data_IF_523619430304
#
_entry.id   IF_523619430304
#
_cell.length_a   1.000
_cell.length_b   1.000
_cell.length_c   1.000
_cell.angle_alpha   90.00
_cell.angle_beta   90.00
_cell.angle_gamma   90.00
#
_symmetry.space_group_name_H-M   'P 1'
#
loop_
_entity.id
_entity.type
_entity.pdbx_description
1 polymer ?
#
# COMPACT_ATOMS: atom_id res chain seq x y z
N UNK A 1 42.11 13.14 40.48
CA UNK A 1 40.77 12.42 40.30
C UNK A 1 39.90 12.95 39.17
N UNK A 2 39.58 12.78 38.10
CA UNK A 2 39.78 13.06 36.61
C UNK A 2 37.79 12.86 36.26
N UNK A 3 37.40 13.12 35.96
CA UNK A 3 35.93 13.23 35.47
C UNK A 3 35.86 13.44 33.80
N UNK A 4 35.54 12.64 33.41
CA UNK A 4 35.58 12.20 32.17
C UNK A 4 34.36 12.17 31.31
N UNK A 5 33.75 13.86 30.77
CA UNK A 5 32.62 13.76 30.47
C UNK A 5 32.80 13.46 29.23
N UNK A 6 31.93 11.87 28.82
CA UNK A 6 32.01 11.01 27.92
C UNK A 6 30.61 11.99 26.78
N UNK A 7 30.80 13.17 25.95
CA UNK A 7 29.90 13.18 24.99
C UNK A 7 28.89 11.74 24.25
N UNK A 8 28.20 11.87 24.70
CA UNK A 8 27.26 10.33 23.62
C UNK A 8 26.69 11.28 22.79
N UNK A 9 27.35 11.54 21.33
CA UNK A 9 26.37 12.14 20.63
C UNK A 9 25.66 10.99 19.52
N UNK A 10 24.20 10.98 20.01
CA UNK A 10 22.95 10.53 19.46
C UNK A 10 22.91 11.04 17.94
N UNK A 11 23.76 10.25 16.87
CA UNK A 11 22.77 10.06 15.56
C UNK A 11 21.64 10.13 14.91
N UNK A 12 20.80 10.81 15.59
CA UNK A 12 19.73 10.53 14.20
C UNK A 12 19.36 10.14 12.84
N UNK A 13 19.10 8.54 12.71
CA UNK A 13 19.41 8.05 11.58
C UNK A 13 17.74 8.04 11.56
N UNK A 14 17.23 9.27 10.89
CA UNK A 14 16.69 8.96 9.71
C UNK A 14 16.19 7.87 8.71
N UNK A 15 15.67 6.89 9.66
CA UNK A 15 15.54 5.65 8.75
C UNK A 15 14.59 5.94 8.72
N UNK A 16 14.69 5.86 6.07
CA UNK A 16 13.73 6.02 5.78
C UNK A 16 13.48 4.49 5.53
N UNK A 17 12.21 4.05 5.19
CA UNK A 17 12.17 2.60 4.96
C UNK A 17 12.98 1.77 4.58
N UNK A 18 14.16 0.89 5.60
CA UNK A 18 15.43 0.35 4.38
C UNK A 18 14.56 -1.13 4.68
N UNK A 19 14.33 -1.29 2.95
CA UNK A 19 14.60 -2.36 2.51
C UNK A 19 13.96 -3.74 3.82
N UNK A 20 13.09 -3.84 4.05
CA UNK A 20 12.47 -5.43 4.04
C UNK A 20 11.97 -5.77 3.04
N UNK A 21 12.81 -6.50 2.28
CA UNK A 21 12.24 -7.17 1.37
C UNK A 21 11.78 -8.75 1.90
N UNK A 22 10.90 -9.51 1.52
CA UNK A 22 10.85 -10.64 1.52
C UNK A 22 9.96 -11.18 0.42
N UNK A 23 10.67 -10.59 -0.38
CA UNK A 23 10.05 -11.91 -1.95
C UNK A 23 10.62 -13.26 -1.90
N UNK A 24 10.37 -14.41 -1.22
CA UNK A 24 10.82 -15.42 -1.77
C UNK A 24 10.35 -16.33 -2.57
N UNK A 25 11.23 -16.88 -3.92
CA UNK A 25 10.58 -17.59 -5.17
C UNK A 25 9.78 -18.83 -4.62
N UNK A 26 8.50 -18.42 -4.85
CA UNK A 26 8.03 -19.91 -4.75
C UNK A 26 8.06 -20.66 -5.99
N UNK A 27 8.78 -21.66 -5.79
CA UNK A 27 8.91 -22.79 -6.58
C UNK A 27 8.47 -22.54 -8.36
N UNK A 28 9.78 -22.90 -8.51
CA UNK A 28 9.73 -23.23 -9.98
C UNK A 28 9.28 -24.97 -10.16
N UNK A 29 8.16 -25.37 -10.73
CA UNK A 29 7.30 -26.42 -11.11
C UNK A 29 7.97 -26.58 -12.60
N UNK A 30 8.70 -27.03 -13.21
CA UNK A 30 9.19 -28.15 -14.16
C UNK A 30 7.98 -28.31 -14.90
N UNK A 31 7.22 -28.36 -16.31
CA UNK A 31 6.53 -28.91 -16.82
C UNK A 31 7.47 -29.10 -18.08
N UNK A 32 8.00 -30.36 -18.70
CA UNK A 32 8.94 -29.89 -20.16
C UNK A 32 7.88 -29.77 -20.95
N UNK A 33 8.09 -29.35 -21.90
CA UNK A 33 8.78 -29.55 -23.18
C UNK A 33 6.93 -29.41 -24.23
N UNK A 34 6.93 -28.43 -25.52
CA UNK A 34 6.67 -28.73 -26.21
C UNK A 34 6.84 -27.70 -27.49
N UNK A 35 7.97 -27.95 -28.53
CA UNK A 35 7.71 -27.39 -29.81
C UNK A 35 7.70 -26.23 -30.64
N UNK A 36 8.61 -25.72 -30.97
CA UNK A 36 9.09 -24.02 -31.80
C UNK A 36 8.04 -24.84 -32.99
N UNK A 37 7.88 -23.61 -33.55
CA UNK A 37 8.11 -23.22 -35.15
C UNK A 37 8.73 -22.01 -35.16
N UNK A 38 9.98 -21.63 -36.04
CA UNK A 38 10.96 -21.45 -36.73
C UNK A 38 10.44 -20.00 -37.73
N UNK A 39 11.22 -18.84 -37.49
CA UNK A 39 11.01 -17.90 -38.16
C UNK A 39 10.57 -17.63 -40.03
N UNK A 40 9.62 -16.59 -40.13
CA UNK A 40 9.00 -16.23 -41.19
C UNK A 40 9.46 -14.28 -40.99
N UNK A 41 10.87 -14.29 -41.26
CA UNK A 41 11.21 -12.47 -41.37
C UNK A 41 10.49 -11.87 -42.99
N UNK A 42 9.44 -10.80 -42.98
CA UNK A 42 9.64 -10.04 -44.01
C UNK A 42 9.33 -8.35 -43.76
N UNK A 43 10.35 -7.67 -43.93
CA UNK A 43 10.74 -6.49 -43.64
C UNK A 43 9.53 -5.42 -44.96
N UNK A 44 9.47 -4.21 -44.23
CA UNK A 44 8.36 -3.53 -44.66
C UNK A 44 8.50 -3.15 -45.61
N UNK A 45 6.83 -2.90 -46.74
CA UNK A 45 6.82 -2.01 -48.09
C UNK A 45 6.37 -0.91 -47.66
N UNK A 46 6.15 0.28 -48.44
CA UNK A 46 6.64 1.62 -48.03
C UNK A 46 4.87 1.53 -49.31
N UNK A 47 3.61 2.38 -48.73
CA UNK A 47 2.35 2.27 -48.95
C UNK A 47 1.56 3.94 -48.87
N UNK A 48 1.43 4.88 -49.91
CA UNK A 48 1.10 6.27 -50.19
C UNK A 48 0.36 6.29 -49.77
N UNK A 49 -0.30 7.69 -49.57
CA UNK A 49 -1.25 8.36 -49.29
C UNK A 49 -2.48 8.19 -50.00
N UNK A 50 -3.71 8.54 -48.92
CA UNK A 50 -5.25 8.61 -49.61
C UNK A 50 -5.93 8.96 -48.50
N UNK A 51 -6.26 10.57 -48.95
CA UNK A 51 -6.95 11.39 -48.29
C UNK A 51 -8.44 10.48 -48.30
N UNK A 52 -9.36 10.98 -47.51
CA UNK A 52 -11.02 10.80 -47.35
C UNK A 52 -11.54 11.56 -46.12
N UNK A 53 -11.87 12.94 -46.29
CA UNK A 53 -12.39 13.40 -45.47
C UNK A 53 -14.20 12.90 -45.19
N UNK A 54 -14.63 12.40 -44.12
CA UNK A 54 -16.06 12.83 -43.42
C UNK A 54 -16.14 11.73 -41.88
N UNK A 55 -16.62 12.49 -41.18
CA UNK A 55 -17.45 11.81 -40.09
C UNK A 55 -16.44 11.90 -38.51
N UNK A 56 -17.05 12.70 -38.13
CA UNK A 56 -16.90 13.13 -36.77
C UNK A 56 -17.98 12.07 -35.79
N UNK A 57 -17.29 10.92 -35.08
CA UNK A 57 -17.77 10.39 -34.02
C UNK A 57 -16.98 10.68 -33.04
N UNK A 58 -17.71 12.22 -32.27
CA UNK A 58 -17.13 12.05 -31.52
C UNK A 58 -17.54 11.05 -29.76
N UNK A 59 -16.81 9.51 -30.26
CA UNK A 59 -16.76 8.68 -29.23
C UNK A 59 -15.93 9.22 -28.31
N UNK A 60 -17.20 9.42 -26.88
CA UNK A 60 -16.51 10.21 -25.57
C UNK A 60 -15.67 8.55 -25.75
N UNK A 61 -14.10 8.58 -25.99
CA UNK A 61 -13.40 7.54 -25.05
C UNK A 61 -13.50 7.44 -23.81
N UNK A 62 -13.55 6.68 -23.08
CA UNK A 62 -13.72 6.51 -21.92
C UNK A 62 -11.88 6.70 -21.24
N UNK A 63 -11.15 7.84 -21.03
CA UNK A 63 -9.71 7.84 -20.90
C UNK A 63 -9.29 7.65 -19.42
N UNK A 64 -8.96 6.68 -19.42
CA UNK A 64 -7.39 6.76 -17.84
C UNK A 64 -7.21 7.52 -17.63
N UNK A 65 -7.44 8.12 -16.47
CA UNK A 65 -6.16 9.26 -16.10
C UNK A 65 -5.04 8.38 -14.95
N UNK A 66 -3.73 9.00 -15.74
CA UNK A 66 -2.73 8.08 -15.67
C UNK A 66 -1.74 8.94 -14.65
N UNK A 67 -1.21 9.11 -13.38
CA UNK A 67 -0.04 9.21 -12.82
C UNK A 67 1.01 8.36 -12.47
N UNK A 68 1.94 8.67 -12.91
CA UNK A 68 3.26 8.27 -13.12
C UNK A 68 4.64 9.15 -11.49
N UNK A 69 4.95 7.97 -10.61
CA UNK A 69 5.49 8.10 -9.30
C UNK A 69 6.90 7.99 -9.52
N UNK A 70 7.22 7.05 -10.83
CA UNK A 70 8.45 6.06 -10.79
C UNK A 70 8.33 5.70 -12.49
N UNK A 71 9.56 5.20 -12.94
CA UNK A 71 9.35 4.88 -14.13
C UNK A 71 9.76 6.00 -15.82
N UNK A 72 9.28 5.23 -16.77
CA UNK A 72 9.44 6.56 -17.87
C UNK A 72 7.86 6.72 -17.87
N UNK A 73 7.39 8.11 -18.17
CA UNK A 73 6.42 8.41 -18.65
C UNK A 73 6.12 8.50 -20.29
N UNK A 74 4.36 7.76 -20.20
CA UNK A 74 4.13 7.02 -21.62
C UNK A 74 3.81 8.15 -22.70
N UNK A 75 4.14 7.99 -24.15
CA UNK A 75 4.41 9.19 -24.90
C UNK A 75 2.92 9.38 -25.32
N UNK A 76 1.56 8.67 -24.84
CA UNK A 76 0.38 9.35 -24.74
C UNK A 76 0.19 10.58 -23.74
N UNK A 77 -0.06 11.90 -24.02
CA UNK A 77 0.14 13.24 -23.04
C UNK A 77 -0.86 13.44 -22.12
N UNK A 78 -1.58 12.47 -21.83
CA UNK A 78 -2.42 11.98 -20.80
C UNK A 78 -2.18 11.40 -19.06
N UNK A 79 -0.61 11.39 -19.12
CA UNK A 79 -0.09 11.03 -17.63
C UNK A 79 0.80 11.94 -17.43
N UNK A 80 0.35 12.58 -15.87
CA UNK A 80 0.41 13.36 -15.04
C UNK A 80 1.82 13.11 -14.29
N UNK A 81 3.18 13.37 -14.71
CA UNK A 81 4.28 13.33 -13.12
C UNK A 81 3.83 14.00 -12.31
N UNK A 82 3.76 12.99 -11.11
CA UNK A 82 4.44 13.76 -9.67
C UNK A 82 5.94 13.50 -8.64
N UNK A 83 6.32 12.62 -9.55
CA UNK A 83 7.94 12.11 -8.50
C UNK A 83 7.93 11.13 -9.84
N UNK A 84 9.69 10.98 -9.22
CA UNK A 84 10.22 9.68 -9.95
C UNK A 84 11.08 9.41 -8.83
N UNK A 85 10.55 8.19 -8.17
CA UNK A 85 11.35 8.19 -6.90
C UNK A 85 11.32 6.45 -7.54
N UNK A 86 12.42 5.92 -7.36
CA UNK A 86 13.00 4.29 -7.65
C UNK A 86 13.04 3.43 -6.63
N UNK A 87 12.43 3.68 -5.03
CA UNK A 87 11.87 3.14 -3.57
C UNK A 87 10.80 3.41 -3.25
N UNK A 88 10.34 3.14 -2.14
CA UNK A 88 9.09 3.31 -1.37
C UNK A 88 9.10 4.68 -0.93
N UNK A 89 7.28 5.03 -1.22
CA UNK A 89 7.05 6.30 -0.73
C UNK A 89 7.08 6.43 0.20
N UNK A 90 7.43 7.92 0.54
CA UNK A 90 7.02 8.48 2.15
C UNK A 90 5.77 8.87 2.27
N UNK A 91 4.89 9.08 3.81
CA UNK A 91 4.02 9.23 3.74
C UNK A 91 3.67 10.72 3.41
N UNK A 92 4.43 11.48 3.29
CA UNK A 92 4.28 12.63 2.85
C UNK A 92 4.23 12.62 0.95
N UNK A 93 4.61 11.85 0.55
CA UNK A 93 4.55 11.24 -1.23
C UNK A 93 3.47 10.78 -1.55
N UNK A 94 2.78 9.99 -0.48
CA UNK A 94 1.59 9.02 -0.60
C UNK A 94 0.38 10.26 -0.49
N UNK A 95 0.40 11.15 0.44
CA UNK A 95 -0.63 12.04 0.57
C UNK A 95 -0.89 12.92 -0.82
N UNK A 96 0.68 13.28 -1.26
CA UNK A 96 0.66 13.79 -2.88
C UNK A 96 0.01 12.88 -3.74
N UNK A 97 0.07 11.57 -3.48
CA UNK A 97 -0.18 10.98 -5.10
C UNK A 97 -1.92 10.94 -4.91
N UNK A 98 -2.43 11.07 -3.22
CA UNK A 98 -3.69 10.89 -2.61
C UNK A 98 -4.47 12.09 -3.11
N UNK A 99 -4.06 13.21 -3.28
CA UNK A 99 -4.42 14.34 -3.34
C UNK A 99 -4.92 14.47 -4.68
N UNK A 100 -3.69 14.19 -5.76
CA UNK A 100 -3.61 14.30 -7.22
C UNK A 100 -4.95 13.15 -7.60
N UNK A 101 -4.72 12.07 -7.13
CA UNK A 101 -5.56 10.78 -7.52
C UNK A 101 -7.42 11.67 -6.85
N UNK A 102 -7.25 11.89 -5.96
CA UNK A 102 -8.53 12.75 -5.56
C UNK A 102 -9.68 13.70 -6.23
N UNK A 103 -8.66 14.77 -6.53
CA UNK A 103 -9.17 15.59 -7.40
C UNK A 103 -9.35 15.07 -8.92
N UNK A 104 -8.77 14.08 -9.58
CA UNK A 104 -8.99 13.48 -10.96
C UNK A 104 -10.48 12.40 -10.69
N UNK A 105 -10.39 11.69 -9.98
CA UNK A 105 -11.87 10.92 -9.24
C UNK A 105 -13.34 12.09 -9.16
N UNK A 106 -12.79 12.97 -9.13
CA UNK A 106 -13.87 14.21 -9.19
C UNK A 106 -14.45 14.43 -10.76
N UNK A 107 -13.72 14.34 -11.51
CA UNK A 107 -13.73 14.72 -12.80
C UNK A 107 -14.94 13.40 -13.26
N UNK A 108 -15.97 14.03 -14.15
CA UNK A 108 -17.09 13.25 -14.64
C UNK A 108 -16.87 12.14 -15.65
N UNK A 109 -15.99 12.49 -16.64
CA UNK A 109 -15.80 11.90 -17.89
C UNK A 109 -14.46 10.45 -17.64
N UNK A 110 -13.48 10.52 -16.74
CA UNK A 110 -12.13 9.54 -16.74
C UNK A 110 -12.80 7.81 -16.47
N UNK A 111 -12.33 7.09 -17.73
CA UNK A 111 -11.87 5.66 -16.94
C UNK A 111 -11.40 5.81 -15.96
N UNK A 112 -10.99 4.38 -15.17
CA UNK A 112 -10.60 4.60 -14.19
C UNK A 112 -9.53 4.93 -14.06
N UNK A 113 -8.38 4.77 -12.47
CA UNK A 113 -7.32 5.77 -12.63
C UNK A 113 -6.16 4.87 -12.05
N UNK A 114 -4.85 5.21 -13.44
CA UNK A 114 -3.82 4.09 -13.09
C UNK A 114 -3.15 4.86 -12.60
N UNK A 115 -2.03 4.01 -11.70
CA UNK A 115 -0.67 4.95 -11.27
C UNK A 115 0.05 3.88 -11.28
N UNK A 116 1.33 4.62 -12.01
CA UNK A 116 2.25 4.20 -12.55
C UNK A 116 3.89 4.45 -11.16
N UNK A 117 4.10 2.86 -10.72
CA UNK A 117 4.75 3.06 -9.50
C UNK A 117 5.82 2.06 -9.17
N UNK A 118 6.97 2.21 -8.23
CA UNK A 118 7.90 1.32 -8.17
C UNK A 118 7.12 -0.28 -7.31
N UNK A 119 7.73 -1.08 -8.03
CA UNK A 119 7.10 -2.54 -7.35
C UNK A 119 7.31 -2.60 -5.19
N UNK A 120 8.59 -1.70 -5.07
CA UNK A 120 8.81 -1.56 -3.78
C UNK A 120 7.91 -0.57 -3.09
N UNK A 121 6.97 0.12 -4.06
CA UNK A 121 5.73 0.97 -2.98
C UNK A 121 4.31 0.27 -3.21
N UNK A 122 4.27 -0.79 -3.87
CA UNK A 122 2.65 -1.38 -4.27
C UNK A 122 2.34 -1.34 -2.55
N UNK A 123 2.69 -2.05 -1.77
CA UNK A 123 2.12 -2.49 -0.69
C UNK A 123 1.90 -0.83 0.32
N UNK A 124 2.26 -0.21 0.13
CA UNK A 124 2.27 1.23 0.95
C UNK A 124 1.38 1.85 0.14
N UNK A 125 1.40 2.23 -0.98
CA UNK A 125 0.75 3.03 -1.49
C UNK A 125 -0.65 2.25 -1.74
N UNK A 126 -0.67 1.07 -2.22
CA UNK A 126 -1.81 0.31 -2.37
C UNK A 126 -3.05 0.67 -1.20
N UNK A 127 -2.34 0.41 0.47
CA UNK A 127 -2.97 0.06 1.04
C UNK A 127 -3.06 1.68 1.96
N UNK A 128 -2.51 2.40 1.55
CA UNK A 128 -2.80 3.82 1.86
C UNK A 128 -3.71 4.50 1.13
N UNK A 129 -4.24 4.07 -0.30
CA UNK A 129 -4.86 4.78 -0.91
C UNK A 129 -6.30 4.28 -0.12
N UNK A 130 -6.51 2.94 -0.08
CA UNK A 130 -7.67 2.09 0.20
C UNK A 130 -7.86 2.82 1.67
N UNK A 131 -7.18 3.12 2.31
CA UNK A 131 -7.36 4.04 3.35
C UNK A 131 -8.24 5.42 3.29
N UNK A 132 -7.40 6.14 2.33
CA UNK A 132 -8.14 7.78 2.05
C UNK A 132 -8.94 8.01 0.89
N UNK A 133 -8.79 6.91 0.07
CA UNK A 133 -9.95 7.63 -1.03
C UNK A 133 -11.39 6.37 -0.64
N UNK A 134 -12.16 7.75 -1.04
CA UNK A 134 -13.65 7.02 -1.18
C UNK A 134 -14.01 6.92 -2.41
N UNK A 135 -14.24 5.60 -3.24
CA UNK A 135 -14.52 5.96 -4.85
C UNK A 135 -15.29 4.60 -4.59
N UNK A 136 -15.86 4.21 -5.57
CA UNK A 136 -16.29 2.53 -6.08
C UNK A 136 -15.13 3.11 -7.69
N UNK A 137 -15.00 3.99 -8.39
CA UNK A 137 -13.95 4.02 -9.73
C UNK A 137 -12.77 3.34 -9.12
N UNK A 138 -11.96 2.19 -10.29
CA UNK A 138 -11.23 1.80 -10.44
C UNK A 138 -9.64 2.59 -10.08
N UNK A 139 -8.98 2.00 -9.41
CA UNK A 139 -7.99 2.60 -8.92
C UNK A 139 -6.51 1.67 -9.14
N UNK A 140 -5.84 1.60 -10.02
CA UNK A 140 -4.97 0.58 -10.37
C UNK A 140 -3.28 0.54 -9.99
N UNK A 141 -2.79 0.09 -9.20
CA UNK A 141 -1.40 0.74 -9.17
C UNK A 141 -0.72 -0.68 -10.16
N UNK A 142 0.32 -0.14 -10.81
CA UNK A 142 1.33 -1.15 -11.95
C UNK A 142 2.57 -0.99 -11.75
N UNK A 143 3.28 -1.12 -12.29
CA UNK A 143 4.48 -0.94 -12.84
C UNK A 143 4.34 -1.68 -14.54
N UNK A 144 3.90 -1.39 -14.99
CA UNK A 144 3.24 -1.71 -16.35
C UNK A 144 2.49 -1.19 -16.74
N UNK A 145 1.87 0.02 -17.52
CA UNK A 145 0.90 0.59 -17.82
C UNK A 145 -0.04 0.15 -19.00
N UNK A 146 0.32 -0.54 -19.62
CA UNK A 146 -0.43 -1.74 -20.51
C UNK A 146 -1.58 -2.62 -19.59
N UNK A 147 -0.93 -3.56 -18.52
CA UNK A 147 -1.59 -4.44 -17.75
C UNK A 147 -2.42 -3.20 -16.52
N UNK A 148 -2.00 -2.32 -16.15
CA UNK A 148 -2.55 -1.10 -15.19
C UNK A 148 -4.05 -0.64 -16.17
N UNK A 149 -3.88 -0.42 -17.29
CA UNK A 149 -4.75 0.50 -18.26
C UNK A 149 -5.78 -0.81 -18.68
N UNK A 150 -5.51 -2.05 -18.67
CA UNK A 150 -6.43 -2.95 -19.14
C UNK A 150 -7.29 -3.69 -17.79
N UNK A 151 -6.69 -3.15 -16.49
CA UNK A 151 -7.61 -3.27 -15.63
C UNK A 151 -8.17 -2.46 -14.82
N UNK A 152 -7.71 -1.41 -15.16
CA UNK A 152 -8.37 0.04 -15.12
C UNK A 152 -9.68 0.53 -15.97
N UNK A 153 -9.80 0.02 -17.04
CA UNK A 153 -10.87 -0.08 -18.28
C UNK A 153 -11.97 -0.78 -18.08
N UNK A 154 -11.80 -2.23 -17.46
CA UNK A 154 -12.51 -3.74 -17.40
C UNK A 154 -13.65 -3.52 -16.49
N UNK A 155 -14.73 -3.32 -16.58
CA UNK A 155 -15.90 -3.20 -15.81
C UNK A 155 -16.17 -3.51 -14.93
N UNK A 156 -15.66 -4.84 -15.18
CA UNK A 156 -15.91 -5.58 -13.16
C UNK A 156 -14.62 -5.19 -11.98
N UNK A 157 -13.90 -4.42 -12.51
CA UNK A 157 -13.19 -3.37 -11.84
C UNK A 157 -13.77 -2.60 -10.52
N UNK A 158 -14.75 -2.10 -11.11
CA UNK A 158 -15.83 -1.03 -10.39
C UNK A 158 -16.12 -1.59 -8.76
N UNK A 159 -16.09 -1.17 -7.85
CA UNK A 159 -16.21 -1.80 -6.51
C UNK A 159 -15.09 -2.15 -5.77
N UNK A 160 -14.15 -2.77 -6.61
CA UNK A 160 -13.41 -3.62 -6.15
C UNK A 160 -12.14 -2.84 -5.13
N UNK A 161 -12.47 -1.73 -5.21
CA UNK A 161 -11.52 -0.57 -4.38
C UNK A 161 -10.01 -0.40 -4.95
N UNK A 162 -8.86 -0.20 -4.49
CA UNK A 162 -7.50 0.22 -4.88
C UNK A 162 -7.16 -1.46 -4.90
N UNK A 163 -6.59 -1.40 -6.46
CA UNK A 163 -6.13 -2.48 -6.63
C UNK A 163 -4.37 -2.99 -6.89
N UNK A 164 -3.60 -3.69 -6.92
CA UNK A 164 -2.38 -3.60 -7.90
C UNK A 164 -2.02 -4.61 -8.50
N UNK A 165 -1.35 -4.68 -9.64
CA UNK A 165 -0.72 -5.83 -10.25
C UNK A 165 0.40 -5.57 -11.30
N UNK A 166 0.89 -6.17 -10.95
CA UNK A 166 2.36 -6.34 -11.66
C UNK A 166 2.76 -7.36 -13.14
N UNK A 167 3.80 -6.93 -13.68
CA UNK A 167 4.29 -7.73 -15.02
C UNK A 167 4.15 -9.33 -14.92
N UNK A 168 3.94 -9.95 -13.36
CA UNK A 168 3.61 -11.49 -13.44
C UNK A 168 2.00 -11.15 -13.68
N UNK A 169 1.01 -10.35 -14.08
CA UNK A 169 -0.18 -10.11 -14.58
C UNK A 169 -1.33 -10.75 -13.42
N UNK A 170 -0.74 -10.96 -11.88
CA UNK A 170 -1.88 -11.32 -11.18
C UNK A 170 -2.63 -9.69 -10.49
N UNK A 171 -3.59 -10.06 -10.38
CA UNK A 171 -4.64 -8.69 -10.04
C UNK A 171 -4.64 -9.34 -8.25
N UNK A 172 -4.32 -8.13 -7.31
CA UNK A 172 -4.49 -8.35 -5.87
C UNK A 172 -5.25 -7.11 -5.76
N UNK A 173 -5.73 -7.49 -4.29
CA UNK A 173 -6.74 -6.37 -3.53
C UNK A 173 -5.83 -5.36 -2.72
N UNK A 174 -5.67 -4.18 -2.77
CA UNK A 174 -4.78 -3.19 -2.17
C UNK A 174 -5.01 -3.04 -0.58
N UNK A 175 -6.00 -3.39 -0.09
CA UNK A 175 -6.81 -3.14 1.53
C UNK A 175 -6.39 -4.76 2.09
N UNK A 176 -5.84 -5.57 1.69
CA UNK A 176 -5.22 -6.86 2.02
C UNK A 176 -4.04 -6.81 1.99
N UNK A 177 -2.91 -7.59 2.90
CA UNK A 177 -1.48 -8.14 2.84
C UNK A 177 -0.93 -8.55 1.76
N UNK A 178 0.08 -8.15 1.48
CA UNK A 178 0.98 -8.71 -0.14
C UNK A 178 1.30 -10.40 -0.24
N UNK A 179 0.51 -11.13 0.78
CA UNK A 179 0.31 -12.57 0.72
C UNK A 179 -0.97 -12.75 0.70
N UNK A 180 -1.65 -12.07 0.48
CA UNK A 180 -3.37 -11.95 0.28
C UNK A 180 -3.25 -12.97 -1.13
N UNK A 181 -4.51 -13.32 -1.43
CA UNK A 181 -5.52 -14.07 -2.03
C UNK A 181 -5.65 -13.39 -3.54
N UNK A 182 -4.98 -13.94 -4.87
CA UNK A 182 -5.08 -12.71 -5.55
C UNK A 182 -6.84 -12.92 -6.20
N UNK A 183 -7.05 -11.69 -6.52
CA UNK A 183 -8.92 -11.48 -7.15
C UNK A 183 -8.59 -11.72 -8.52
N UNK A 184 -7.82 -11.51 -9.29
CA UNK A 184 -7.81 -12.17 -10.54
C UNK A 184 -6.19 -12.22 -11.74
N UNK A 185 -6.55 -11.99 -12.79
CA UNK A 185 -5.40 -11.79 -13.34
C UNK A 185 -5.89 -11.55 -14.61
N UNK A 186 -4.32 -11.31 -15.61
CA UNK A 186 -4.64 -10.41 -17.42
C UNK A 186 -4.02 -11.64 -17.78
N UNK A 187 -4.81 -11.70 -18.96
CA UNK A 187 -4.68 -12.96 -19.79
C UNK A 187 -3.48 -11.99 -21.16
N UNK A 188 -3.22 -12.78 -21.61
CA UNK A 188 -1.88 -12.99 -22.48
C UNK A 188 -2.63 -12.02 -24.16
N UNK A 189 -3.92 -11.84 -23.90
CA UNK A 189 -4.65 -11.37 -24.91
C UNK A 189 -5.29 -9.91 -24.05
N UNK A 190 -4.50 -9.10 -23.00
CA UNK A 190 -4.73 -8.08 -22.24
C UNK A 190 -6.51 -7.37 -22.26
N UNK A 191 -7.23 -9.38 -21.59
CA UNK A 191 -8.57 -9.25 -21.01
C UNK A 191 -8.05 -9.23 -19.31
N UNK A 192 -9.18 -9.22 -18.37
CA UNK A 192 -9.03 -9.19 -17.06
C UNK A 192 -9.74 -10.03 -17.05
N UNK A 193 -9.34 -11.18 -16.40
CA UNK A 193 -10.27 -11.93 -15.51
C UNK A 193 -10.38 -12.21 -14.20
N UNK A 194 -11.45 -12.48 -13.58
CA UNK A 194 -11.87 -11.97 -12.14
C UNK A 194 -12.26 -13.67 -11.96
N UNK A 195 -11.16 -13.85 -10.48
CA UNK A 195 -11.72 -15.19 -9.67
C UNK A 195 -13.19 -15.12 -8.52
N UNK A 196 -13.68 -14.18 -8.61
CA UNK A 196 -14.71 -13.49 -7.15
C UNK A 196 -15.92 -12.36 -8.04
N UNK A 197 -17.26 -13.01 -8.28
CA UNK A 197 -18.31 -12.41 -8.87
C UNK A 197 -18.44 -11.09 -8.66
N UNK A 198 -18.30 -10.91 -7.24
CA UNK A 198 -18.15 -9.40 -6.82
C UNK A 198 -17.57 -8.87 -6.91
N UNK A 199 -17.50 -7.55 -6.32
CA UNK A 199 -16.58 -6.17 -5.87
C UNK A 199 -16.48 -6.81 -4.25
N UNK A 200 -15.46 -7.36 -4.10
CA UNK A 200 -15.18 -7.36 -2.34
C UNK A 200 -14.17 -6.35 -1.98
N UNK A 201 -14.53 -5.36 -1.41
CA UNK A 201 -13.51 -4.20 -0.29
C UNK A 201 -13.91 -5.33 0.90
N UNK A 202 -12.28 -5.62 1.58
CA UNK A 202 -12.50 -5.94 2.87
C UNK A 202 -13.48 -4.91 3.77
N UNK A 203 -14.14 -6.06 4.93
CA UNK A 203 -14.64 -5.23 5.91
C UNK A 203 -14.34 -3.76 6.47
N UNK A 204 -13.28 -3.54 6.76
CA UNK A 204 -12.80 -2.60 6.92
C UNK A 204 -12.76 -1.38 6.03
N UNK A 205 -12.51 -1.55 4.70
CA UNK A 205 -12.71 -0.33 3.90
C UNK A 205 -14.19 -0.28 2.84
N UNK A 206 -14.51 -1.53 3.54
CA UNK A 206 -16.39 -0.97 2.77
C UNK A 206 -16.89 0.35 3.33
N UNK A 207 -17.84 0.84 2.51
CA UNK A 207 -18.77 1.92 2.44
C UNK A 207 -18.68 2.42 3.77
N UNK A 208 -19.71 1.42 4.46
CA UNK A 208 -20.45 1.18 6.10
C UNK A 208 -19.04 0.51 6.88
N UNK A 209 -18.24 0.73 6.80
CA UNK A 209 -17.10 -0.02 7.56
C UNK A 209 -16.62 1.72 8.85
N UNK A 210 -16.11 0.92 10.36
CA UNK A 210 -16.46 1.87 11.24
C UNK A 210 -14.81 2.82 10.67
N UNK A 211 -14.58 2.58 10.00
CA UNK A 211 -13.33 3.20 9.23
C UNK A 211 -13.83 4.42 8.32
N UNK A 212 -15.00 4.20 7.55
CA UNK A 212 -15.57 5.20 7.07
C UNK A 212 -17.06 6.31 7.45
N UNK A 213 -17.74 5.27 8.53
CA UNK A 213 -18.73 5.88 8.94
C UNK A 213 -18.53 6.57 10.36
N UNK A 214 -17.93 6.20 11.22
CA UNK A 214 -17.39 6.42 12.52
C UNK A 214 -15.89 7.48 12.42
N UNK A 215 -15.34 7.58 11.69
CA UNK A 215 -13.94 8.38 11.43
C UNK A 215 -13.66 9.19 10.06
N UNK A 216 -14.53 10.33 9.78
CA UNK A 216 -14.94 11.17 8.40
C UNK A 216 -13.95 12.41 8.16
N UNK A 217 -12.89 11.90 9.09
CA UNK A 217 -11.56 13.04 8.47
C UNK A 217 -10.64 12.12 8.02
N UNK A 218 -10.95 10.62 8.15
CA UNK A 218 -9.71 9.73 7.11
C UNK A 218 -9.41 9.77 5.72
N UNK A 219 -10.48 10.44 5.17
CA UNK A 219 -10.57 10.47 3.56
C UNK A 219 -9.81 12.10 3.45
N UNK A 220 -9.41 12.23 4.20
CA UNK A 220 -8.90 13.95 4.34
C UNK A 220 -7.40 13.99 3.14
N UNK A 221 -7.02 14.20 2.13
CA UNK A 221 -6.14 13.87 1.90
C UNK A 221 -4.69 15.12 1.52
N UNK A 222 -4.99 15.95 3.20
CA UNK A 222 -4.60 16.71 3.27
C UNK A 222 -3.46 16.23 5.25
N UNK A 223 -2.10 16.62 4.71
CA UNK A 223 -1.48 16.29 5.58
C UNK A 223 -1.64 17.47 6.86
N UNK A 224 -1.91 17.34 8.00
CA UNK A 224 -1.82 18.42 9.15
C UNK A 224 -0.65 18.87 9.95
N UNK A 225 0.31 17.07 10.18
CA UNK A 225 1.25 17.54 10.88
C UNK A 225 2.12 16.22 10.47
N UNK A 226 2.99 16.03 10.58
CA UNK A 226 4.31 15.25 10.60
C UNK A 226 4.36 14.20 11.36
N UNK A 227 3.56 13.27 11.96
CA UNK A 227 3.42 12.46 12.75
C UNK A 227 4.86 11.29 12.68
N UNK A 228 5.62 11.10 13.64
CA UNK A 228 6.59 9.79 13.33
C UNK A 228 5.41 8.42 14.01
N UNK A 229 5.45 7.43 13.16
CA UNK A 229 5.48 6.78 13.85
C UNK A 229 6.80 5.17 13.56
N UNK A 230 7.28 4.89 13.94
CA UNK A 230 8.46 4.21 13.84
C UNK A 230 8.02 2.46 13.87
N UNK A 231 8.58 1.63 13.05
CA UNK A 231 8.27 0.55 13.47
C UNK A 231 9.78 -0.24 13.94
N UNK A 232 9.93 -0.86 15.04
CA UNK A 232 10.77 -1.31 16.16
C UNK A 232 10.75 -2.95 15.99
N UNK A 233 11.87 -3.85 16.27
CA UNK A 233 11.69 -5.33 16.42
C UNK A 233 11.43 -5.20 18.25
N UNK A 234 10.94 -6.35 18.33
CA UNK A 234 11.04 -6.80 20.16
C UNK A 234 12.07 -6.50 20.46
N UNK A 235 13.03 -7.10 19.64
CA UNK A 235 14.53 -7.15 20.21
C UNK A 235 15.13 -5.63 20.45
N UNK A 236 14.64 -4.70 21.39
CA UNK A 236 14.83 -3.77 21.16
C UNK A 236 13.96 -2.52 22.34
N UNK A 237 12.73 -2.97 22.27
CA UNK A 237 11.72 -2.43 23.05
C UNK A 237 11.95 -1.79 24.49
N UNK A 238 12.45 -2.42 25.52
CA UNK A 238 12.63 -2.44 26.07
C UNK A 238 13.67 -0.43 26.21
N UNK A 239 15.03 -0.41 26.11
CA UNK A 239 15.62 0.69 25.63
C UNK A 239 14.61 1.35 24.82
N UNK A 240 14.07 1.48 23.82
CA UNK A 240 12.75 2.75 23.24
C UNK A 240 12.08 2.94 24.55
N UNK A 241 11.35 2.33 25.05
CA UNK A 241 10.56 2.60 26.24
C UNK A 241 10.95 3.40 27.62
N UNK A 242 12.33 3.13 27.43
CA UNK A 242 13.04 3.35 28.79
C UNK A 242 13.70 4.86 28.41
N UNK A 243 13.99 4.83 27.23
CA UNK A 243 14.43 6.19 26.19
C UNK A 243 13.96 7.48 26.43
N UNK A 244 14.15 8.57 25.91
CA UNK A 244 13.33 9.57 25.76
C UNK A 244 12.99 9.77 24.78
N UNK A 245 12.94 8.92 23.45
CA UNK A 245 12.29 8.42 22.39
C UNK A 245 10.15 8.30 23.56
N UNK A 246 10.22 7.53 24.33
CA UNK A 246 9.16 7.16 24.94
C UNK A 246 8.44 7.90 25.33
N UNK A 247 8.83 9.36 25.75
CA UNK A 247 8.00 10.62 26.01
C UNK A 247 8.03 12.00 24.93
N UNK A 248 8.82 11.77 23.75
CA UNK A 248 8.78 12.27 22.78
C UNK A 248 7.68 13.03 22.32
N UNK A 249 7.44 13.91 22.41
CA UNK A 249 5.65 14.87 21.57
C UNK A 249 6.02 14.66 19.70
N UNK A 250 7.04 14.48 19.61
CA UNK A 250 7.27 13.30 17.94
C UNK A 250 6.95 12.82 17.05
N UNK A 251 7.09 11.42 18.53
CA UNK A 251 6.47 10.23 18.13
C UNK A 251 4.44 10.05 18.56
N UNK A 252 3.97 10.12 17.51
CA UNK A 252 2.59 9.72 17.77
C UNK A 252 1.95 8.42 18.08
N UNK A 253 2.98 7.59 17.48
CA UNK A 253 2.63 5.81 17.66
C UNK A 253 3.73 5.28 17.43
N UNK A 254 3.90 3.84 17.61
CA UNK A 254 4.92 2.83 17.87
C UNK A 254 4.40 1.92 17.14
N UNK A 255 4.81 0.61 16.15
CA UNK A 255 5.10 -0.51 15.98
C UNK A 255 5.97 -1.18 15.83
N UNK A 256 5.33 -2.49 16.65
CA UNK A 256 6.27 -3.63 17.15
C UNK A 256 5.94 -4.70 16.70
N UNK A 257 7.39 -5.26 15.97
CA UNK A 257 7.54 -6.12 15.22
C UNK A 257 8.00 -7.48 16.08
N UNK A 258 7.08 -8.20 16.90
CA UNK A 258 7.00 -9.60 17.73
C UNK A 258 8.53 -10.35 16.92
N UNK A 259 9.03 -11.17 17.68
CA UNK A 259 10.46 -11.92 17.11
C UNK A 259 9.83 -12.91 16.78
N UNK A 260 8.55 -13.33 16.88
CA UNK A 260 8.35 -14.66 16.58
C UNK A 260 6.57 -14.01 15.54
N UNK A 261 6.07 -15.49 14.84
CA UNK A 261 5.27 -15.63 14.59
C UNK A 261 4.20 -16.23 15.81
N UNK A 262 3.62 -15.38 16.32
CA UNK A 262 2.15 -15.63 17.38
C UNK A 262 1.09 -16.21 16.66
N UNK A 263 1.35 -17.54 16.13
CA UNK A 263 0.11 -17.97 16.03
C UNK A 263 -1.35 -18.87 16.64
N UNK A 264 -0.57 -19.08 17.75
CA UNK A 264 -1.66 -19.39 19.16
C UNK A 264 -0.66 -20.08 20.20
N UNK A 265 -1.18 -19.95 21.45
CA UNK A 265 -0.45 -20.44 22.45
C UNK A 265 0.60 -20.03 23.42
N UNK A 266 0.56 -19.39 24.49
CA UNK A 266 0.59 -19.30 25.78
C UNK A 266 2.02 -18.65 26.04
N UNK A 267 2.73 -17.79 24.77
CA UNK A 267 3.87 -16.70 25.57
C UNK A 267 3.62 -15.93 25.71
N UNK A 268 3.10 -15.02 26.49
CA UNK A 268 2.74 -13.43 26.91
C UNK A 268 4.18 -12.98 26.41
N UNK A 269 4.94 -11.76 26.09
CA UNK A 269 5.52 -11.24 25.46
C UNK A 269 5.57 -10.43 26.87
N UNK A 270 6.21 -10.86 28.00
CA UNK A 270 6.49 -10.28 28.99
C UNK A 270 7.45 -9.31 29.22
N UNK A 271 6.84 -8.44 28.43
CA UNK A 271 7.36 -6.67 28.23
C UNK A 271 7.40 -6.14 29.83
N UNK A 272 7.89 -6.11 30.76
CA UNK A 272 7.33 -5.75 31.94
C UNK A 272 7.74 -4.10 31.92
N UNK A 273 7.11 -3.21 31.40
CA UNK A 273 7.89 -2.14 31.21
C UNK A 273 6.71 -1.02 31.84
N UNK A 274 7.12 -0.42 33.21
CA UNK A 274 6.69 -0.06 34.50
C UNK A 274 5.93 1.03 33.92
N UNK A 275 5.99 1.71 32.77
CA UNK A 275 5.30 3.15 32.40
C UNK A 275 4.50 2.89 30.98
N UNK A 276 3.50 2.83 30.97
CA UNK A 276 2.26 2.97 30.47
C UNK A 276 2.94 3.84 29.29
N UNK A 277 3.17 3.83 27.86
CA UNK A 277 4.04 5.05 26.93
C UNK A 277 2.31 5.62 26.43
N UNK A 278 2.50 6.87 26.30
CA UNK A 278 1.83 8.28 26.13
C UNK A 278 0.87 8.30 24.83
N UNK A 279 1.81 6.86 23.85
CA UNK A 279 1.05 7.16 22.35
C UNK A 279 0.65 5.63 21.99
N UNK A 280 -0.05 5.41 21.34
CA UNK A 280 -0.67 3.92 20.96
C UNK A 280 0.73 3.30 20.72
N UNK A 281 0.89 1.59 21.25
CA UNK A 281 1.52 0.98 20.72
C UNK A 281 0.54 -0.44 19.93
N UNK A 282 1.15 -0.35 19.01
CA UNK A 282 0.40 -1.68 17.90
C UNK A 282 1.32 -2.46 17.71
N UNK A 283 1.16 -4.02 17.79
CA UNK A 283 1.92 -5.07 18.04
C UNK A 283 1.35 -5.85 16.23
N UNK A 284 2.71 -6.55 15.52
CA UNK A 284 2.12 -7.06 14.92
C UNK A 284 3.15 -8.29 14.48
N UNK A 285 2.97 -9.39 13.74
CA UNK A 285 3.62 -10.43 13.27
C UNK A 285 4.88 -10.39 12.49
N UNK A 286 6.26 -10.75 11.60
CA UNK A 286 7.58 -10.39 11.39
C UNK A 286 6.75 -10.97 9.69
N UNK A 287 7.31 -9.71 8.74
CA UNK A 287 6.65 -10.36 7.41
C UNK A 287 6.88 -11.42 6.94
N UNK A 288 5.93 -12.16 5.79
CA UNK A 288 6.67 -13.08 5.39
C UNK A 288 5.59 -14.34 5.18
N UNK A 289 4.87 -14.59 6.08
CA UNK A 289 3.79 -15.27 6.42
C UNK A 289 2.22 -14.78 6.35
N UNK A 290 0.78 -15.44 6.63
CA UNK A 290 -0.14 -15.50 6.63
C UNK A 290 -0.66 -15.45 8.26
N UNK A 291 -0.77 -14.54 9.23
CA UNK A 291 -0.40 -14.51 10.25
C UNK A 291 -1.54 -13.49 11.13
N UNK A 292 -2.02 -13.87 12.13
CA UNK A 292 -3.17 -12.99 12.82
C UNK A 292 -2.37 -13.19 14.45
N UNK A 293 -2.46 -12.04 14.80
CA UNK A 293 -2.00 -11.62 16.00
C UNK A 293 -3.16 -10.82 16.80
N UNK A 294 -3.69 -11.47 18.13
CA UNK A 294 -4.53 -11.50 18.46
C UNK A 294 -4.31 -10.28 20.27
N UNK A 295 -4.65 -9.75 20.69
CA UNK A 295 -5.15 -9.17 21.88
C UNK A 295 -4.42 -10.06 22.85
N UNK A 296 -4.69 -11.34 22.81
CA UNK A 296 -4.30 -12.68 24.21
C UNK A 296 -2.70 -12.73 24.39
N UNK A 297 -2.51 -12.56 22.97
CA UNK A 297 -0.88 -12.51 23.25
C UNK A 297 0.22 -11.57 23.06
N UNK A 298 -0.20 -10.13 23.39
CA UNK A 298 0.50 -8.83 23.57
C UNK A 298 0.34 -8.32 24.72
N UNK A 299 1.12 -7.45 25.39
CA UNK A 299 0.99 -6.16 26.85
C UNK A 299 -0.32 -5.93 26.74
N UNK A 300 -0.71 -5.35 28.25
CA UNK A 300 -2.34 -5.06 27.86
C UNK A 300 -2.43 -3.46 27.72
N UNK A 301 -0.86 -2.80 27.27
CA UNK A 301 -1.26 -1.39 26.85
C UNK A 301 -1.17 -1.56 25.64
N UNK A 302 -0.30 -2.57 24.81
CA UNK A 302 -0.93 -2.34 23.40
C UNK A 302 -1.88 -2.99 22.68
N UNK A 303 -1.88 -3.18 21.50
CA UNK A 303 -2.79 -2.93 20.62
C UNK A 303 -2.60 -4.21 19.33
N UNK A 304 -3.23 -5.16 19.18
CA UNK A 304 -2.85 -6.18 18.44
C UNK A 304 -2.94 -5.82 16.88
N UNK A 305 -1.89 -5.42 15.96
CA UNK A 305 -2.32 -5.41 14.74
C UNK A 305 -3.05 -6.22 13.42
N UNK A 306 -3.45 -7.33 14.32
CA UNK A 306 -4.53 -8.35 13.66
C UNK A 306 -3.80 -9.05 12.62
N UNK A 307 -4.46 -9.52 11.33
CA UNK A 307 -3.10 -9.66 9.81
C UNK A 307 -2.54 -8.97 9.52
N UNK A 308 -2.88 -7.24 9.43
CA UNK A 308 -1.63 -6.68 8.88
C UNK A 308 -0.08 -6.77 9.20
N UNK A 309 0.46 -6.17 7.59
CA UNK A 309 2.02 -6.52 7.81
C UNK A 309 2.42 -4.92 8.95
N UNK A 310 3.91 -5.20 8.91
CA UNK A 310 3.92 -3.97 10.06
C UNK A 310 3.94 -2.40 9.41
N UNK A 311 4.53 -2.50 8.43
CA UNK A 311 3.99 -1.23 6.56
C UNK A 311 2.83 -1.18 7.16
N UNK A 312 1.43 -2.22 6.83
CA UNK A 312 0.58 -1.45 6.72
C UNK A 312 -0.12 -1.26 8.29
N UNK A 313 0.29 -2.04 9.43
CA UNK A 313 0.04 -1.49 10.79
C UNK A 313 0.55 0.47 10.90
N UNK A 314 1.89 0.54 10.43
CA UNK A 314 2.50 1.91 10.61
C UNK A 314 1.70 2.67 9.78
N UNK A 315 1.01 2.39 8.09
CA UNK A 315 0.59 3.75 7.88
C UNK A 315 -1.35 3.54 8.31
N UNK A 316 -1.29 2.90 8.74
CA UNK A 316 -2.69 2.83 9.55
C UNK A 316 -2.77 3.70 10.72
N UNK A 317 -2.07 3.69 11.28
CA UNK A 317 -1.44 3.99 12.92
C UNK A 317 -0.73 5.87 12.39
N UNK A 318 -0.46 5.90 11.41
CA UNK A 318 -0.03 7.06 11.04
C UNK A 318 -0.87 8.16 10.48
N UNK A 319 -2.14 7.13 9.48
CA UNK A 319 -2.93 8.06 9.23
C UNK A 319 -4.47 8.45 10.30
N UNK A 320 -4.12 7.85 11.28
CA UNK A 320 -5.53 7.80 12.60
C UNK A 320 -4.48 8.98 13.51
N UNK A 321 -3.47 9.00 13.55
CA UNK A 321 -2.51 10.25 14.43
C UNK A 321 -2.85 11.57 13.55
N UNK A 322 -2.39 11.69 12.28
CA UNK A 322 -2.57 12.78 11.63
C UNK A 322 -4.16 13.21 11.83
N UNK A 323 -5.14 12.42 12.08
CA UNK A 323 -6.25 12.50 11.46
C UNK A 323 -6.98 12.89 13.45
N UNK A 324 -5.71 13.15 14.34
CA UNK A 324 -6.27 13.17 15.87
C UNK A 324 -6.88 12.04 16.40
N UNK A 325 -7.08 11.03 16.10
CA UNK A 325 -7.71 9.47 16.47
C UNK A 325 -6.46 9.01 17.35
N UNK A 326 -6.29 9.13 18.32
CA UNK A 326 -5.44 8.95 19.37
C UNK A 326 -5.75 7.78 20.72
N UNK A 327 -6.94 7.99 20.89
CA UNK A 327 -7.19 7.24 22.28
C UNK A 327 -7.34 6.06 21.26
N UNK A 328 -6.61 4.90 22.96
CA UNK A 328 -6.46 3.78 22.82
C UNK A 328 -7.77 3.08 22.10
N UNK A 329 -8.91 3.17 22.50
CA UNK A 329 -10.00 2.28 22.10
C UNK A 329 -10.59 2.75 20.70
N UNK A 330 -10.24 4.51 20.18
CA UNK A 330 -10.57 4.46 18.95
C UNK A 330 -9.88 3.75 17.83
N UNK A 331 -8.22 3.46 18.15
CA UNK A 331 -7.19 3.30 17.95
C UNK A 331 -7.67 1.65 17.85
N UNK A 332 -8.02 0.68 19.25
CA UNK A 332 -8.55 -0.60 19.09
C UNK A 332 -9.17 -0.92 18.26
N UNK A 333 -10.62 0.24 17.53
CA UNK A 333 -11.47 -0.14 16.45
C UNK A 333 -11.21 0.18 14.89
N UNK A 334 -9.51 0.51 15.27
CA UNK A 334 -9.40 0.53 13.88
C UNK A 334 -8.74 -0.41 13.05
N UNK A 335 -8.27 -1.25 14.01
CA UNK A 335 -7.00 -2.72 14.06
C UNK A 335 -8.26 -3.88 13.88
N UNK A 336 -7.95 -5.20 12.77
CA UNK A 336 -8.54 -5.93 12.66
C UNK A 336 -8.25 -7.19 13.71
#
# INVERSE_FOLDING_TARGET
MSIIYRLITVLLFWSAATNASPFYPYAKRQIDNATSPTNGTSSPTNGTSGGSNNGSSSSTSSSVEIFVTSGNLPSNGSAKALFNTTGTLNITQLYKVSEAVNQSLQSSSGGGIVILADKSSFESLSFFLSIVLNTEKAVVITNDIEIGTTVAMDSNSTGRGVLYVGKSKVIFAGDLPPFGVPVGVVGDNLEAYWFYDEPQKSGMFSMNSTLRTTYSNFTNPTLNSEVAVPIVYEQGIASILSSSLGNSSSIGGLVIVSDKVVSNVTTQSTSSSSSTPTFPVIWVNPPGKISWLSEANIPGYAIAGGYLTPVQAQILLGVAVNNNVTSPESIRALFP
#
